data_IF_160094464175
#
_entry.id   IF_160094464175
#
_cell.length_a   1.000
_cell.length_b   1.000
_cell.length_c   1.000
_cell.angle_alpha   90.00
_cell.angle_beta   90.00
_cell.angle_gamma   90.00
#
_symmetry.space_group_name_H-M   'P 1'
#
loop_
_entity.id
_entity.type
_entity.pdbx_description
1 polymer ?
#
# COMPACT_ATOMS: atom_id res chain seq x y z
N UNK A 1 -32.49 2.76 -20.10
CA UNK A 1 -31.88 2.27 -19.58
C UNK A 1 -31.96 1.04 -19.32
N UNK A 2 -30.67 0.42 -19.64
CA UNK A 2 -30.36 -0.61 -19.64
C UNK A 2 -30.23 -0.98 -18.51
N UNK A 3 -30.34 -2.55 -18.02
CA UNK A 3 -29.85 -3.06 -16.76
C UNK A 3 -28.43 -3.24 -16.72
N UNK A 4 -27.40 -2.26 -15.85
CA UNK A 4 -26.05 -2.53 -16.15
C UNK A 4 -25.54 -4.09 -15.32
N UNK A 5 -24.85 -4.68 -15.93
CA UNK A 5 -24.24 -6.04 -15.20
C UNK A 5 -22.94 -5.48 -14.63
N UNK A 6 -23.12 -5.20 -13.42
CA UNK A 6 -22.05 -5.64 -12.41
C UNK A 6 -21.00 -5.91 -12.87
N UNK A 7 -19.94 -6.50 -13.36
CA UNK A 7 -18.62 -6.92 -13.79
C UNK A 7 -17.93 -7.08 -12.20
N UNK A 8 -18.45 -8.32 -11.31
CA UNK A 8 -17.97 -8.23 -10.21
C UNK A 8 -16.39 -8.19 -10.17
N UNK A 9 -15.88 -7.44 -9.30
CA UNK A 9 -14.33 -7.41 -9.29
C UNK A 9 -13.95 -8.43 -8.72
N UNK A 10 -14.08 -9.55 -9.48
CA UNK A 10 -13.34 -10.94 -8.86
C UNK A 10 -11.61 -10.55 -8.58
N UNK A 11 -11.55 -10.86 -7.37
CA UNK A 11 -10.12 -11.21 -6.75
C UNK A 11 -8.87 -12.05 -7.93
N UNK A 12 -8.24 -10.94 -8.58
CA UNK A 12 -7.23 -11.90 -9.10
C UNK A 12 -6.58 -13.56 -8.82
N UNK A 13 -6.84 -14.00 -9.27
CA UNK A 13 -5.87 -15.29 -8.59
C UNK A 13 -4.44 -15.27 -10.12
N UNK A 14 -3.59 -14.63 -9.02
CA UNK A 14 -2.13 -14.59 -10.31
C UNK A 14 -2.06 -16.35 -10.13
N UNK A 15 -2.86 -16.95 -10.91
CA UNK A 15 -2.50 -18.40 -11.07
C UNK A 15 -2.41 -18.71 -12.50
N UNK A 16 -1.15 -17.92 -13.36
CA UNK A 16 -0.51 -18.97 -14.71
C UNK A 16 0.00 -20.24 -14.32
N UNK A 17 -0.98 -21.46 -14.17
CA UNK A 17 -1.16 -22.72 -15.09
C UNK A 17 -1.84 -23.53 -14.89
N UNK A 18 -3.50 -23.14 -14.98
CA UNK A 18 -4.13 -24.54 -15.19
C UNK A 18 -4.28 -25.32 -16.29
N UNK A 19 -2.96 -25.95 -16.57
CA UNK A 19 -3.18 -27.67 -17.37
C UNK A 19 -3.96 -28.26 -16.51
N UNK A 20 -5.17 -28.97 -17.01
CA UNK A 20 -5.71 -30.05 -16.49
C UNK A 20 -4.71 -31.58 -16.79
N UNK A 21 -4.33 -31.80 -16.07
CA UNK A 21 -4.04 -32.97 -15.43
C UNK A 21 -2.16 -33.40 -15.36
N UNK A 22 -2.25 -34.28 -14.13
CA UNK A 22 -1.81 -35.35 -13.37
C UNK A 22 0.01 -35.03 -13.39
N UNK A 23 0.25 -35.09 -11.75
CA UNK A 23 1.60 -35.49 -11.33
C UNK A 23 2.52 -34.10 -11.01
N UNK A 24 2.64 -34.03 -9.52
CA UNK A 24 3.87 -33.51 -8.52
C UNK A 24 4.53 -32.83 -9.18
N UNK A 25 4.90 -31.26 -8.66
CA UNK A 25 5.82 -30.70 -7.67
C UNK A 25 5.57 -29.44 -7.91
N UNK A 26 5.16 -28.32 -6.36
CA UNK A 26 5.62 -26.84 -6.11
C UNK A 26 5.29 -25.48 -7.02
N UNK A 27 4.10 -24.84 -6.39
CA UNK A 27 3.68 -23.53 -7.26
C UNK A 27 4.29 -22.70 -6.29
N UNK A 28 4.43 -21.40 -6.99
CA UNK A 28 4.71 -19.68 -6.24
C UNK A 28 3.34 -19.42 -6.56
N UNK A 29 3.28 -18.58 -5.56
CA UNK A 29 1.82 -17.84 -5.51
C UNK A 29 2.71 -16.22 -5.26
N UNK A 30 2.46 -15.42 -6.04
CA UNK A 30 2.12 -14.15 -6.12
C UNK A 30 1.43 -13.03 -5.47
N UNK A 31 2.03 -12.51 -4.46
CA UNK A 31 1.66 -11.84 -3.88
C UNK A 31 1.88 -10.27 -3.90
N UNK A 32 1.74 -9.15 -4.28
CA UNK A 32 2.13 -7.54 -4.68
C UNK A 32 2.26 -7.71 -3.35
N UNK A 33 3.12 -6.49 -2.79
CA UNK A 33 3.25 -6.21 -1.56
C UNK A 33 3.47 -4.32 -2.56
N UNK A 34 2.77 -3.54 -2.26
CA UNK A 34 2.16 -1.89 -2.16
C UNK A 34 3.26 -1.58 -1.07
N UNK A 35 4.51 -1.33 -0.95
CA UNK A 35 5.54 -0.63 0.41
C UNK A 35 5.26 1.21 -0.22
N UNK A 36 4.60 1.48 0.85
CA UNK A 36 5.02 3.13 1.40
C UNK A 36 5.03 3.09 2.96
N UNK A 37 5.95 4.38 3.46
CA UNK A 37 6.69 4.77 2.92
C UNK A 37 8.17 4.89 4.16
N UNK A 38 9.23 5.09 3.65
CA UNK A 38 10.79 6.05 4.38
C UNK A 38 10.65 5.95 5.81
N UNK A 39 11.46 5.56 6.29
CA UNK A 39 12.50 5.74 7.77
C UNK A 39 12.09 7.29 8.41
N UNK A 40 11.28 7.71 8.73
CA UNK A 40 11.52 8.51 10.27
C UNK A 40 10.30 7.21 11.63
N UNK A 41 11.49 7.05 12.60
CA UNK A 41 10.68 6.52 13.71
C UNK A 41 9.10 6.04 13.54
N UNK A 42 8.77 4.77 13.43
CA UNK A 42 8.22 4.18 13.77
C UNK A 42 7.50 4.39 15.36
N UNK A 43 7.02 6.11 15.48
CA UNK A 43 6.87 6.42 17.39
C UNK A 43 4.88 5.71 16.54
N UNK A 44 4.85 4.76 18.24
CA UNK A 44 3.28 4.98 18.33
C UNK A 44 2.70 5.63 18.27
N UNK A 45 1.50 6.06 17.62
CA UNK A 45 0.45 7.14 17.71
C UNK A 45 -0.26 7.52 18.45
N UNK A 46 -0.11 8.14 19.35
CA UNK A 46 -0.55 8.43 20.43
C UNK A 46 -1.61 9.21 20.75
N UNK A 47 -3.11 9.12 20.67
CA UNK A 47 -4.36 9.50 20.88
C UNK A 47 -4.41 10.09 22.70
N UNK A 48 -4.48 11.33 23.23
CA UNK A 48 -5.08 11.35 24.26
C UNK A 48 -5.82 11.90 24.70
N UNK A 49 -6.59 10.82 25.38
CA UNK A 49 -8.04 11.71 25.81
C UNK A 49 -7.90 11.63 27.42
N UNK A 50 -8.75 12.76 27.37
CA UNK A 50 -8.69 13.42 29.03
C UNK A 50 -9.97 13.54 29.53
N UNK A 51 -10.21 12.73 30.42
CA UNK A 51 -11.17 12.86 31.25
C UNK A 51 -11.10 13.65 32.20
N UNK A 52 -12.25 14.77 32.35
CA UNK A 52 -12.33 15.96 33.53
C UNK A 52 -13.06 15.48 34.98
N UNK A 53 -12.64 14.08 34.71
CA UNK A 53 -13.59 13.65 36.43
C UNK A 53 -12.37 13.47 37.16
N UNK A 54 -11.43 13.42 36.96
CA UNK A 54 -9.82 13.25 37.74
C UNK A 54 -9.65 12.03 37.72
N UNK A 55 -10.31 10.94 37.55
CA UNK A 55 -9.86 10.10 36.99
C UNK A 55 -9.25 9.61 35.41
N UNK A 56 -7.86 9.46 35.19
CA UNK A 56 -7.53 9.79 34.28
C UNK A 56 -7.23 8.63 33.60
N UNK A 57 -8.28 7.56 32.63
CA UNK A 57 -7.49 6.28 31.86
C UNK A 57 -7.24 7.30 30.49
N UNK A 58 -5.35 7.36 30.17
CA UNK A 58 -5.07 7.42 28.88
C UNK A 58 -5.90 6.54 28.28
N UNK A 59 -6.97 7.12 27.23
CA UNK A 59 -7.40 6.13 26.29
C UNK A 59 -5.95 6.69 24.85
N UNK A 60 -5.41 5.52 24.55
CA UNK A 60 -4.82 5.49 23.06
C UNK A 60 -5.68 5.26 21.31
N UNK A 61 -6.53 6.09 21.12
CA UNK A 61 -7.30 5.79 19.74
C UNK A 61 -6.22 5.72 18.66
N UNK A 62 -6.53 5.16 17.65
CA UNK A 62 -5.89 5.24 16.41
C UNK A 62 -6.31 4.40 15.35
N UNK A 63 -7.08 4.40 14.15
CA UNK A 63 -8.25 4.40 13.77
C UNK A 63 -8.50 4.59 12.28
N UNK A 64 -9.37 3.74 11.52
CA UNK A 64 -9.78 3.90 10.39
C UNK A 64 -10.87 4.20 10.10
N UNK A 65 -11.47 5.64 9.88
CA UNK A 65 -12.89 6.15 9.54
C UNK A 65 -13.78 4.97 8.57
N UNK A 66 -14.80 4.87 8.70
CA UNK A 66 -16.19 4.25 8.29
C UNK A 66 -17.31 5.33 8.35
N UNK A 67 -17.90 6.10 7.25
CA UNK A 67 -18.57 7.28 7.36
C UNK A 67 -20.06 6.20 7.24
N UNK A 68 -20.72 6.38 8.24
CA UNK A 68 -22.17 6.40 8.12
C UNK A 68 -23.12 7.62 8.64
N UNK A 69 -23.76 8.19 8.03
CA UNK A 69 -24.45 9.96 8.23
C UNK A 69 -23.86 11.10 9.38
N UNK A 70 -24.06 10.04 10.32
CA UNK A 70 -24.33 10.68 11.92
C UNK A 70 -22.68 9.98 12.83
N UNK A 71 -22.02 8.92 12.60
CA UNK A 71 -21.12 8.30 13.45
C UNK A 71 -20.03 8.30 12.47
N UNK A 72 -18.57 8.79 13.66
CA UNK A 72 -17.43 8.03 13.17
C UNK A 72 -17.28 6.71 13.53
N UNK A 73 -16.88 5.71 13.29
CA UNK A 73 -15.96 4.80 14.14
C UNK A 73 -14.25 5.05 13.84
N UNK A 74 -13.85 4.77 15.54
CA UNK A 74 -12.25 4.50 15.20
C UNK A 74 -11.31 3.65 16.19
N UNK A 75 -11.03 2.57 15.24
CA UNK A 75 -9.92 1.84 16.12
C UNK A 75 -8.95 2.13 16.98
N UNK A 76 -8.41 1.47 18.25
CA UNK A 76 -7.73 2.43 19.10
C UNK A 76 -6.72 1.26 18.83
N UNK A 77 -5.74 1.56 19.82
CA UNK A 77 -4.26 0.70 19.63
C UNK A 77 -4.45 -0.92 20.68
N UNK A 78 -5.59 -0.66 21.18
CA UNK A 78 -5.91 -2.13 21.71
C UNK A 78 -6.43 -2.94 20.57
N UNK A 79 -6.35 -2.56 19.61
CA UNK A 79 -7.83 -2.79 18.36
C UNK A 79 -9.45 -2.90 19.10
N UNK A 80 -9.74 -1.85 19.83
CA UNK A 80 -11.35 -1.64 20.33
C UNK A 80 -11.76 -0.85 19.11
N UNK A 81 -13.11 -0.68 18.96
CA UNK A 81 -13.62 -0.09 18.00
C UNK A 81 -14.32 1.04 19.14
N UNK A 82 -14.18 2.37 18.76
CA UNK A 82 -15.35 3.03 20.12
C UNK A 82 -15.79 3.67 18.26
N UNK A 83 -16.97 4.66 18.91
CA UNK A 83 -17.81 5.23 18.03
C UNK A 83 -18.29 6.42 18.32
N UNK A 84 -17.85 7.61 18.17
CA UNK A 84 -17.78 9.03 18.30
C UNK A 84 -18.91 9.26 17.91
N UNK A 85 -19.58 10.38 18.71
CA UNK A 85 -20.78 10.93 18.77
C UNK A 85 -20.97 12.43 19.22
N UNK A 86 -20.96 13.53 18.47
CA UNK A 86 -20.88 14.86 18.10
C UNK A 86 -21.91 15.39 19.01
N UNK A 87 -22.02 15.83 20.19
CA UNK A 87 -23.02 16.07 20.72
C UNK A 87 -23.14 17.43 20.27
N UNK A 88 -22.70 18.11 20.00
CA UNK A 88 -22.26 19.82 19.36
C UNK A 88 -22.93 20.24 17.92
N UNK A 89 -23.51 18.87 16.79
CA UNK A 89 -23.74 18.83 15.46
C UNK A 89 -22.74 17.93 14.84
N UNK A 90 -22.75 18.26 13.56
CA UNK A 90 -22.14 16.95 12.63
C UNK A 90 -20.36 17.07 12.93
N UNK A 91 -19.90 16.12 12.55
CA UNK A 91 -18.22 15.96 12.63
C UNK A 91 -17.48 17.39 12.12
N UNK A 92 -16.92 17.98 12.35
CA UNK A 92 -15.78 18.79 12.05
C UNK A 92 -15.42 18.41 10.39
N UNK A 93 -15.86 19.25 9.57
CA UNK A 93 -15.22 19.37 7.91
C UNK A 93 -13.98 19.30 8.08
N UNK A 94 -13.31 18.67 6.85
CA UNK A 94 -11.90 18.45 6.90
C UNK A 94 -11.61 16.74 7.23
N UNK A 95 -11.90 16.30 8.14
CA UNK A 95 -11.35 15.26 8.75
C UNK A 95 -10.78 14.13 7.55
N UNK A 96 -10.14 13.18 7.77
CA UNK A 96 -9.55 12.55 6.93
C UNK A 96 -8.93 11.38 7.30
N UNK A 97 -9.47 10.12 6.77
CA UNK A 97 -8.84 8.63 7.36
C UNK A 97 -7.38 8.48 7.28
N UNK A 98 -6.71 8.29 8.40
CA UNK A 98 -5.18 8.57 8.33
C UNK A 98 -4.76 9.72 9.60
N UNK A 99 -5.52 11.09 9.81
CA UNK A 99 -5.09 11.78 10.47
C UNK A 99 -5.13 11.54 11.70
N UNK A 100 -3.85 11.80 12.92
CA UNK A 100 -4.21 11.75 13.78
C UNK A 100 -5.06 12.67 14.65
N UNK A 101 -5.81 12.01 15.52
CA UNK A 101 -6.67 13.80 16.30
C UNK A 101 -7.22 13.55 17.61
N UNK A 102 -6.69 14.40 18.22
CA UNK A 102 -6.87 14.66 19.54
C UNK A 102 -8.33 14.94 20.63
N UNK A 103 -8.78 14.08 20.88
CA UNK A 103 -10.72 13.58 21.05
C UNK A 103 -10.53 14.09 22.25
N UNK A 104 -11.49 15.03 22.90
CA UNK A 104 -12.17 15.51 24.29
C UNK A 104 -13.36 15.16 24.20
N UNK A 105 -13.85 14.30 25.64
CA UNK A 105 -15.48 13.82 25.68
C UNK A 105 -15.69 13.45 26.64
N UNK A 106 -16.94 12.40 26.60
CA UNK A 106 -17.35 11.79 27.57
C UNK A 106 -17.40 10.12 27.10
N UNK A 107 -17.19 9.11 27.89
CA UNK A 107 -17.74 7.94 27.68
C UNK A 107 -19.02 8.08 28.01
N UNK A 108 -20.56 7.42 26.84
CA UNK A 108 -21.58 7.64 27.67
C UNK A 108 -22.03 6.48 28.57
N UNK A 109 -23.14 6.31 29.58
CA UNK A 109 -23.02 5.32 30.67
C UNK A 109 -24.11 4.41 29.54
N UNK A 110 -23.32 3.37 29.97
CA UNK A 110 -24.42 1.86 29.82
C UNK A 110 -24.18 1.72 27.92
N UNK A 111 -23.78 2.76 27.33
CA UNK A 111 -22.91 2.44 25.94
C UNK A 111 -21.55 1.46 25.81
N UNK A 112 -21.61 0.43 25.47
CA UNK A 112 -20.16 -0.16 24.82
C UNK A 112 -19.73 0.28 23.79
N UNK A 113 -18.26 0.78 24.29
CA UNK A 113 -17.43 1.73 22.92
C UNK A 113 -18.06 2.77 22.62
N UNK A 114 -19.25 3.96 23.13
CA UNK A 114 -20.00 5.22 22.52
C UNK A 114 -18.87 6.01 23.46
N UNK A 115 -18.71 7.49 22.55
CA UNK A 115 -18.20 8.70 23.28
C UNK A 115 -18.02 9.62 22.56
N UNK A 116 -18.82 10.64 23.74
CA UNK A 116 -19.66 11.79 23.44
C UNK A 116 -18.10 12.77 22.78
N UNK A 117 -18.19 13.28 22.31
CA UNK A 117 -17.12 14.02 21.42
C UNK A 117 -17.77 15.91 21.76
N UNK A 118 -16.83 16.29 22.77
CA UNK A 118 -16.82 18.04 23.27
C UNK A 118 -16.31 18.90 22.32
N UNK A 119 -14.64 18.01 21.76
CA UNK A 119 -14.20 19.06 21.04
C UNK A 119 -12.89 18.25 20.50
N UNK A 120 -12.65 18.02 19.15
CA UNK A 120 -11.64 17.18 18.36
C UNK A 120 -10.87 18.05 17.68
N UNK A 121 -9.52 17.84 17.73
CA UNK A 121 -8.01 18.85 17.36
C UNK A 121 -7.64 17.38 16.04
N UNK A 122 -7.11 17.92 15.00
CA UNK A 122 -6.15 17.55 14.27
C UNK A 122 -4.93 17.53 14.36
N UNK A 123 -3.92 16.19 15.10
CA UNK A 123 -2.97 16.89 15.78
C UNK A 123 -1.79 16.60 14.56
N UNK A 124 -2.12 15.69 13.75
CA UNK A 124 -1.21 15.59 12.67
C UNK A 124 -1.84 15.13 11.01
N UNK A 125 -1.70 15.46 10.07
CA UNK A 125 -2.50 15.02 9.12
C UNK A 125 -2.07 13.90 8.50
N UNK A 126 -2.79 13.03 7.65
CA UNK A 126 -2.81 11.85 6.70
C UNK A 126 -2.23 12.13 6.41
N UNK A 127 -0.84 11.45 6.10
CA UNK A 127 0.80 11.27 5.42
C UNK A 127 0.65 10.44 4.65
N UNK A 128 -0.44 9.48 5.14
CA UNK A 128 0.04 8.05 4.53
C UNK A 128 -1.24 7.31 3.98
N UNK A 129 -2.63 7.76 3.63
CA UNK A 129 -3.69 7.40 3.24
C UNK A 129 -3.94 8.92 1.84
N UNK A 130 -3.98 7.93 0.75
CA UNK A 130 -4.67 8.74 -0.06
C UNK A 130 -5.85 8.76 -0.19
N UNK A 131 -6.71 10.01 0.43
CA UNK A 131 -8.14 10.20 0.61
C UNK A 131 -8.48 10.91 -1.04
N UNK A 132 -9.56 10.21 -1.43
CA UNK A 132 -10.08 10.72 -2.80
C UNK A 132 -11.70 11.39 -2.13
N UNK A 133 -11.62 12.71 -2.14
CA UNK A 133 -12.86 13.22 -2.19
C UNK A 133 -13.96 13.04 -2.97
N UNK A 134 -14.90 12.99 -2.61
CA UNK A 134 -16.19 13.12 -3.54
C UNK A 134 -16.56 13.65 -4.72
N UNK A 135 -16.37 13.32 -5.81
CA UNK A 135 -16.11 13.72 -7.15
C UNK A 135 -14.84 13.55 -7.70
N UNK A 136 -13.63 13.65 -7.16
CA UNK A 136 -12.03 14.22 -7.50
C UNK A 136 -11.69 12.72 -7.81
N UNK A 137 -10.66 12.52 -8.44
CA UNK A 137 -10.00 11.16 -9.07
C UNK A 137 -8.75 11.56 -8.38
N UNK A 138 -8.41 10.00 -7.83
CA UNK A 138 -6.46 9.65 -7.39
C UNK A 138 -5.50 9.30 -8.49
N UNK A 139 -4.15 10.11 -8.36
CA UNK A 139 -3.38 9.52 -9.83
C UNK A 139 -2.78 8.85 -8.84
N UNK A 140 -2.35 7.60 -9.45
CA UNK A 140 -1.62 6.48 -8.92
C UNK A 140 0.13 6.88 -9.32
N UNK A 141 0.94 7.34 -8.50
CA UNK A 141 2.30 7.27 -8.71
C UNK A 141 3.08 5.91 -8.65
N UNK A 142 4.21 5.51 -9.26
CA UNK A 142 4.50 4.12 -8.74
C UNK A 142 5.75 3.95 -9.72
N UNK A 143 6.90 3.00 -9.19
CA UNK A 143 7.91 2.91 -9.63
C UNK A 143 8.36 1.45 -9.69
N UNK A 144 8.16 0.69 -10.11
CA UNK A 144 8.36 -0.69 -10.32
C UNK A 144 9.94 -1.16 -10.73
N UNK A 145 10.57 -1.78 -10.03
CA UNK A 145 12.03 -2.35 -10.51
C UNK A 145 11.67 -3.70 -10.61
N UNK A 146 12.29 -3.97 -11.75
CA UNK A 146 12.37 -5.15 -12.08
C UNK A 146 13.67 -5.97 -11.90
N UNK A 147 13.69 -6.82 -10.73
CA UNK A 147 15.08 -7.41 -10.68
C UNK A 147 15.29 -8.41 -11.30
N UNK A 148 16.52 -8.43 -12.59
CA UNK A 148 16.32 -9.78 -13.22
C UNK A 148 17.29 -10.91 -12.39
N UNK A 149 18.16 -10.57 -11.86
CA UNK A 149 19.19 -11.07 -10.74
C UNK A 149 19.41 -10.55 -9.57
N UNK A 150 19.39 -11.39 -8.40
CA UNK A 150 19.90 -11.69 -7.09
C UNK A 150 21.22 -12.10 -6.84
N UNK A 151 22.21 -11.80 -7.45
CA UNK A 151 23.68 -12.75 -6.95
C UNK A 151 23.36 -13.58 -8.06
N UNK A 152 22.78 -13.74 -9.36
CA UNK A 152 22.53 -14.69 -10.38
C UNK A 152 21.43 -15.44 -10.11
N UNK A 153 21.10 -15.74 -9.21
CA UNK A 153 19.81 -16.33 -9.08
C UNK A 153 18.40 -15.35 -9.66
N UNK A 154 17.91 -16.20 -11.34
CA UNK A 154 17.06 -15.22 -11.79
C UNK A 154 15.70 -15.21 -11.31
N UNK A 155 15.15 -13.79 -11.75
CA UNK A 155 13.69 -13.91 -11.94
C UNK A 155 13.12 -14.37 -12.70
N UNK A 156 11.80 -14.69 -12.80
CA UNK A 156 11.37 -15.48 -13.73
C UNK A 156 10.54 -14.84 -14.60
N UNK A 157 10.05 -13.45 -14.16
CA UNK A 157 9.66 -12.44 -14.90
C UNK A 157 9.97 -11.51 -16.04
N UNK A 158 9.95 -11.58 -17.10
CA UNK A 158 10.84 -10.89 -17.82
C UNK A 158 9.67 -9.35 -18.06
N UNK A 159 10.51 -8.60 -18.24
CA UNK A 159 10.54 -6.92 -18.12
C UNK A 159 9.50 -6.55 -19.52
N UNK A 160 9.18 -7.10 -20.25
CA UNK A 160 8.60 -6.78 -21.57
C UNK A 160 6.83 -7.58 -21.32
N UNK A 161 6.89 -8.96 -20.76
CA UNK A 161 5.86 -8.61 -20.02
C UNK A 161 5.36 -8.53 -19.33
N UNK A 162 6.21 -7.84 -17.57
CA UNK A 162 5.32 -7.00 -16.98
C UNK A 162 4.64 -5.64 -17.91
N UNK A 163 5.97 -4.89 -18.72
CA UNK A 163 5.44 -3.62 -19.09
C UNK A 163 3.77 -4.11 -19.98
N UNK A 164 3.57 -5.13 -21.04
CA UNK A 164 2.59 -5.22 -21.58
C UNK A 164 1.14 -5.68 -20.78
N UNK A 165 1.57 -6.06 -18.81
CA UNK A 165 0.42 -6.17 -18.19
C UNK A 165 0.56 -5.32 -17.23
N UNK A 166 1.10 -4.02 -17.10
CA UNK A 166 1.61 -2.86 -16.50
C UNK A 166 0.66 -1.64 -17.00
N UNK A 167 0.77 -1.45 -18.37
CA UNK A 167 0.09 0.14 -19.40
C UNK A 167 -0.63 -0.55 -20.25
N UNK A 168 -1.83 0.06 -20.57
CA UNK A 168 -2.04 -0.50 -22.48
C UNK A 168 -1.46 0.12 -23.50
N UNK A 169 -0.37 1.04 -23.63
CA UNK A 169 0.40 1.28 -24.00
C UNK A 169 1.70 0.39 -24.08
N UNK A 170 1.76 -0.56 -24.28
CA UNK A 170 2.83 -1.36 -24.15
C UNK A 170 1.77 -2.94 -24.61
N UNK A 171 0.55 -2.49 -25.21
CA UNK A 171 0.48 -3.61 -26.19
C UNK A 171 -0.78 -4.57 -25.40
N UNK A 172 -1.57 -4.57 -24.48
CA UNK A 172 -2.21 -4.89 -23.77
C UNK A 172 -3.56 -5.07 -24.48
N UNK A 173 -4.09 -5.81 -25.58
CA UNK A 173 -4.88 -6.40 -26.57
C UNK A 173 -5.87 -6.58 -25.86
N UNK A 174 -6.97 -6.07 -25.98
CA UNK A 174 -8.61 -6.28 -25.39
C UNK A 174 -8.89 -7.63 -25.75
N UNK A 175 -7.80 -8.87 -26.47
CA UNK A 175 -8.39 -9.91 -26.85
C UNK A 175 -7.41 -11.32 -26.32
N UNK A 176 -6.72 -11.09 -25.38
CA UNK A 176 -5.96 -12.07 -25.14
C UNK A 176 -6.33 -12.70 -23.59
N UNK A 177 -6.27 -13.91 -23.35
CA UNK A 177 -6.58 -14.28 -22.00
C UNK A 177 -5.66 -13.70 -21.15
N UNK A 178 -4.49 -12.69 -21.52
CA UNK A 178 -3.51 -11.76 -20.70
C UNK A 178 -4.18 -10.35 -20.95
N UNK A 179 -5.25 -10.10 -21.41
CA UNK A 179 -5.74 -8.72 -21.89
C UNK A 179 -6.42 -7.98 -21.01
N UNK A 180 -6.08 -7.57 -19.80
CA UNK A 180 -5.99 -6.58 -18.73
C UNK A 180 -5.01 -6.23 -18.28
N UNK A 181 -4.98 -5.31 -17.94
CA UNK A 181 -3.42 -4.73 -17.69
C UNK A 181 -3.77 -3.81 -16.03
N UNK A 182 -2.75 -3.92 -15.42
CA UNK A 182 -2.85 -2.71 -14.12
C UNK A 182 -3.63 -1.54 -14.22
N UNK A 183 -3.61 -0.86 -15.07
CA UNK A 183 -4.68 0.12 -15.58
C UNK A 183 -5.92 0.24 -15.65
N UNK A 184 -6.44 -1.19 -16.63
CA UNK A 184 -7.17 -1.84 -16.47
C UNK A 184 -8.08 -2.07 -15.24
N UNK A 185 -7.70 -3.26 -14.05
CA UNK A 185 -7.35 -3.41 -13.10
C UNK A 185 -7.95 -1.93 -11.96
N UNK A 186 -7.26 -1.31 -12.45
CA UNK A 186 -7.35 0.11 -11.31
C UNK A 186 -8.65 1.16 -11.97
N UNK A 187 -8.87 0.96 -13.31
CA UNK A 187 -10.18 2.08 -13.78
C UNK A 187 -11.16 1.10 -13.52
N UNK A 188 -11.49 -0.20 -13.04
CA UNK A 188 -12.51 -0.99 -12.85
C UNK A 188 -12.81 -0.99 -11.56
N UNK A 189 -11.72 -1.62 -10.76
CA UNK A 189 -12.32 -2.18 -9.73
C UNK A 189 -12.23 -0.73 -8.49
N UNK A 190 -11.89 0.48 -9.07
CA UNK A 190 -11.80 2.29 -8.37
C UNK A 190 -13.27 2.60 -9.02
N UNK A 191 -13.73 2.12 -9.76
CA UNK A 191 -15.24 2.29 -10.68
C UNK A 191 -14.43 4.22 -11.16
N UNK A 192 -13.57 3.61 -11.53
CA UNK A 192 -12.76 5.73 -12.16
C UNK A 192 -12.76 6.40 -11.09
N UNK A 193 -12.22 6.00 -10.29
CA UNK A 193 -11.79 7.00 -8.79
C UNK A 193 -10.22 7.33 -8.58
N UNK A 194 -9.20 5.94 -9.33
CA UNK A 194 -8.17 5.83 -9.51
C UNK A 194 -7.77 6.36 -11.02
N UNK A 195 -6.76 6.83 -10.91
CA UNK A 195 -6.17 7.14 -12.76
C UNK A 195 -4.38 6.41 -12.44
N UNK A 196 -4.61 5.37 -13.18
CA UNK A 196 -3.07 4.80 -13.74
C UNK A 196 -2.88 4.82 -15.03
N UNK A 197 -1.63 6.16 -15.15
CA UNK A 197 -0.92 6.78 -16.45
C UNK A 197 0.70 5.96 -16.14
N UNK A 198 1.18 5.39 -17.52
CA UNK A 198 2.18 5.19 -17.60
C UNK A 198 3.31 6.74 -17.29
N UNK A 199 3.10 7.67 -17.55
CA UNK A 199 3.93 8.66 -17.30
C UNK A 199 4.37 8.83 -15.49
N UNK A 200 3.43 8.19 -14.83
CA UNK A 200 3.18 7.88 -13.39
C UNK A 200 3.91 6.87 -12.60
N UNK A 201 3.58 5.81 -13.82
CA UNK A 201 3.80 4.25 -13.34
C UNK A 201 4.51 3.82 -14.07
N UNK A 202 6.16 4.28 -13.71
CA UNK A 202 7.41 3.40 -14.62
C UNK A 202 7.69 2.10 -13.83
N UNK A 203 8.11 1.42 -15.39
CA UNK A 203 8.58 -0.01 -15.10
C UNK A 203 10.14 0.39 -15.57
N UNK A 204 11.39 -0.11 -14.16
CA UNK A 204 12.60 0.39 -14.48
C UNK A 204 12.99 -1.27 -14.51
N UNK A 205 13.94 -1.40 -15.37
CA UNK A 205 14.73 -2.60 -15.16
C UNK A 205 15.42 -2.98 -16.38
N UNK A 206 16.10 -4.56 -16.86
CA UNK A 206 16.15 -5.46 -15.68
C UNK A 206 17.41 -4.75 -15.27
N UNK A 207 17.59 -5.14 -13.57
CA UNK A 207 18.15 -5.02 -12.80
C UNK A 207 19.02 -6.46 -12.10
N UNK A 208 20.62 -6.09 -12.22
CA UNK A 208 21.00 -6.88 -11.73
C UNK A 208 21.84 -6.36 -10.12
N UNK A 209 21.23 -6.95 -8.89
CA UNK A 209 21.39 -6.77 -8.08
C UNK A 209 23.28 -7.63 -7.55
N UNK A 210 24.25 -7.25 -7.26
CA UNK A 210 25.53 -8.15 -6.69
C UNK A 210 25.16 -8.60 -5.51
N UNK A 211 26.27 -9.73 -5.41
CA UNK A 211 26.18 -10.75 -4.30
C UNK A 211 26.15 -10.05 -2.64
N UNK A 212 26.80 -8.80 -2.46
CA UNK A 212 26.62 -8.30 -1.26
C UNK A 212 26.75 -6.24 -1.71
N UNK A 213 26.57 -5.99 -0.40
CA UNK A 213 26.89 -4.29 -0.09
C UNK A 213 26.77 -3.83 0.97
N UNK A 214 26.92 -3.09 0.57
CA UNK A 214 26.17 -1.73 2.19
C UNK A 214 24.53 -1.17 2.33
N UNK A 215 23.96 -1.04 2.93
CA UNK A 215 23.12 0.32 3.04
C UNK A 215 23.70 2.12 3.05
N UNK A 216 22.64 2.59 2.73
CA UNK A 216 23.67 4.17 3.33
C UNK A 216 23.07 4.05 4.45
N UNK A 217 22.74 3.20 5.62
CA UNK A 217 23.57 3.46 6.96
C UNK A 217 24.35 2.55 7.44
N UNK A 218 25.07 2.07 6.55
CA UNK A 218 26.20 1.01 6.92
C UNK A 218 26.20 0.12 6.93
N UNK A 219 24.55 -0.58 6.62
CA UNK A 219 24.20 -2.03 7.07
C UNK A 219 24.28 -2.93 5.99
N UNK A 220 25.90 -3.88 6.35
CA UNK A 220 26.19 -5.01 5.56
C UNK A 220 24.92 -5.67 4.89
N UNK A 221 24.93 -6.05 3.63
CA UNK A 221 23.79 -7.25 3.40
C UNK A 221 24.80 -8.31 2.26
N UNK A 222 23.76 -9.47 2.26
CA UNK A 222 24.73 -10.87 1.40
C UNK A 222 24.17 -11.31 0.66
N UNK A 223 23.16 -11.52 -0.45
CA UNK A 223 22.35 -12.40 -1.49
C UNK A 223 23.35 -13.77 -1.96
N UNK A 224 22.91 -14.98 -2.16
CA UNK A 224 20.82 -15.05 -2.30
C UNK A 224 20.63 -15.54 -0.67
N UNK A 225 21.78 -16.01 -0.06
CA UNK A 225 21.07 -16.72 0.83
C UNK A 225 20.79 -15.74 2.20
N UNK A 226 20.49 -14.71 2.63
CA UNK A 226 19.90 -13.67 3.34
C UNK A 226 18.56 -13.03 3.02
N UNK A 227 17.67 -12.41 3.81
CA UNK A 227 16.39 -12.36 3.39
C UNK A 227 15.83 -11.13 4.47
N UNK A 228 17.16 -10.56 5.36
CA UNK A 228 16.56 -9.36 6.66
C UNK A 228 16.10 -8.23 5.87
N UNK A 229 16.47 -7.40 7.08
CA UNK A 229 16.20 -5.59 6.73
C UNK A 229 17.11 -5.18 6.03
N UNK A 230 18.63 -5.64 6.21
CA UNK A 230 19.80 -5.26 5.53
C UNK A 230 19.44 -5.39 4.27
N UNK A 231 19.39 -6.72 4.14
CA UNK A 231 19.46 -7.24 2.27
C UNK A 231 18.00 -6.59 1.97
N UNK A 232 17.12 -6.28 2.22
CA UNK A 232 15.37 -5.79 1.67
C UNK A 232 16.16 -4.19 0.82
N UNK A 233 16.62 -3.61 1.82
CA UNK A 233 16.62 -2.15 1.88
C UNK A 233 17.74 -1.97 0.93
N UNK A 234 18.86 -2.61 1.33
CA UNK A 234 20.36 -2.73 0.66
C UNK A 234 19.90 -2.91 -1.40
N UNK A 235 18.99 -4.08 -1.18
CA UNK A 235 18.73 -4.61 -2.82
C UNK A 235 17.73 -3.29 -3.34
N UNK A 236 16.36 -2.55 -2.32
CA UNK A 236 15.77 -1.54 -2.82
C UNK A 236 16.93 -0.08 -2.99
N UNK A 237 17.78 0.58 -1.94
CA UNK A 237 19.06 1.38 -2.46
C UNK A 237 19.53 1.53 -3.98
N UNK A 238 20.25 -0.05 -4.09
CA UNK A 238 20.62 -0.07 -5.35
C UNK A 238 19.94 -0.14 -6.44
N UNK A 239 18.57 -0.66 -6.32
CA UNK A 239 17.36 -0.64 -7.31
C UNK A 239 17.24 1.19 -7.66
N UNK A 240 16.93 2.05 -6.66
CA UNK A 240 17.06 2.91 -6.51
C UNK A 240 18.06 3.83 -7.32
N UNK A 241 19.08 3.54 -6.61
CA UNK A 241 20.75 4.38 -7.55
C UNK A 241 20.55 3.77 -8.88
N UNK A 242 20.28 2.51 -9.37
CA UNK A 242 20.45 1.93 -10.62
C UNK A 242 19.26 2.97 -11.58
N UNK A 243 18.01 3.21 -10.78
CA UNK A 243 16.70 4.50 -11.91
C UNK A 243 17.44 5.73 -11.75
N UNK A 244 18.33 6.49 -10.56
CA UNK A 244 19.14 7.50 -11.22
C UNK A 244 19.79 7.55 -12.12
N UNK A 245 20.98 6.68 -12.49
CA UNK A 245 21.83 6.67 -12.77
C UNK A 245 21.20 6.38 -14.22
N UNK A 246 20.59 5.67 -14.57
CA UNK A 246 20.37 4.64 -16.42
C UNK A 246 18.85 5.46 -16.63
N UNK A 247 17.91 6.47 -15.71
CA UNK A 247 16.55 6.98 -15.79
C UNK A 247 16.44 7.74 -16.10
N UNK A 248 18.13 8.75 -15.24
CA UNK A 248 17.41 10.30 -14.73
C UNK A 248 15.96 10.40 -13.99
N UNK A 249 15.59 9.30 -13.48
CA UNK A 249 14.79 9.31 -12.14
C UNK A 249 15.19 9.90 -10.84
N UNK A 250 15.89 11.22 -11.22
CA UNK A 250 16.54 12.47 -9.98
C UNK A 250 14.95 11.94 -8.66
N UNK A 251 14.17 12.21 -9.19
CA UNK A 251 12.57 12.53 -8.18
C UNK A 251 11.80 11.15 -8.05
N UNK A 252 13.17 10.03 -7.36
CA UNK A 252 12.33 9.03 -6.53
C UNK A 252 10.86 9.25 -5.93
N UNK A 253 11.61 10.41 -4.92
CA UNK A 253 10.77 11.01 -3.94
C UNK A 253 9.34 11.23 -4.24
N UNK A 254 8.99 11.04 -5.85
CA UNK A 254 8.10 11.72 -5.94
C UNK A 254 6.69 10.71 -6.68
N UNK A 255 7.76 9.17 -6.45
CA UNK A 255 6.41 7.92 -6.50
C UNK A 255 6.13 7.65 -5.25
N UNK A 256 5.21 7.58 -5.00
CA UNK A 256 4.67 7.23 -3.49
C UNK A 256 4.59 5.82 -3.07
N UNK A 257 4.68 4.84 -4.60
CA UNK A 257 4.86 3.41 -4.17
C UNK A 257 6.41 3.28 -4.72
N UNK A 258 6.58 2.43 -4.05
CA UNK A 258 7.95 1.41 -4.81
C UNK A 258 7.99 -0.05 -4.59
N UNK A 259 8.02 -0.58 -5.67
CA UNK A 259 7.46 -2.35 -6.16
C UNK A 259 8.32 -2.98 -6.53
N UNK A 260 9.26 -3.86 -6.04
CA UNK A 260 9.94 -4.58 -6.11
C UNK A 260 10.04 -5.79 -6.50
N UNK A 261 10.14 -6.46 -7.60
CA UNK A 261 9.77 -7.97 -8.06
C UNK A 261 11.15 -8.50 -8.07
N UNK A 262 11.20 -9.29 -6.79
CA UNK A 262 12.41 -10.28 -6.49
C UNK A 262 12.52 -11.49 -7.36
N UNK A 263 13.69 -11.95 -7.21
CA UNK A 263 13.24 -13.58 -7.99
C UNK A 263 13.24 -14.24 -7.33
N UNK A 264 12.37 -15.72 -7.34
CA UNK A 264 12.20 -16.63 -5.88
C UNK A 264 13.31 -17.09 -5.57
N UNK A 265 13.91 -17.29 -4.01
CA UNK A 265 14.94 -17.27 -3.83
C UNK A 265 14.81 -18.13 -2.07
N UNK A 266 15.43 -19.71 -1.69
CA UNK A 266 14.92 -19.80 -1.03
C UNK A 266 15.40 -19.47 0.57
N UNK A 267 16.01 -18.47 0.76
CA UNK A 267 16.09 -17.96 1.94
C UNK A 267 15.04 -16.52 2.26
N UNK A 268 14.29 -15.99 1.35
CA UNK A 268 13.35 -15.35 1.30
C UNK A 268 11.66 -16.45 1.02
N UNK A 269 11.84 -17.08 2.26
CA UNK A 269 10.19 -17.97 2.52
C UNK A 269 9.15 -17.43 2.17
N UNK A 270 8.88 -16.28 1.26
CA UNK A 270 7.88 -15.51 1.20
C UNK A 270 8.38 -15.48 -0.01
N UNK A 271 8.01 -15.82 -1.47
CA UNK A 271 8.64 -15.10 -2.57
C UNK A 271 7.89 -14.78 -3.41
N UNK A 272 7.77 -13.46 -3.80
CA UNK A 272 7.49 -12.47 -5.16
C UNK A 272 6.41 -12.12 -4.30
#
# INVERSE_FOLDING_TARGET
MGPGKSQGCIAWPLALLLVASCHIVSGASLRMLQQGPSVLSGELQVIHVHNPAGNATDMQLGGTQEETEDTMHFLTTDATTWQLVFDQGPAPEGLKSGMVVEVVGTAKPGAVHLFSVANLTVTQESGNKEYVAPGETLRITSITFVIRSVCGVRNGVDINTLKSQWTNNFGGAAGTPAGRTMQDYHAACSYGKTVFLPEDNIVVGPIDIPCSGATSWGGAWTAPNACGTNEIYGWAQYAEQYAIDNYGVDAIHNYKRRIMLLPDMSACGWAG
#
